data_IF_371003638755
#
_entry.id   IF_371003638755
#
_cell.length_a   1.000
_cell.length_b   1.000
_cell.length_c   1.000
_cell.angle_alpha   90.00
_cell.angle_beta   90.00
_cell.angle_gamma   90.00
#
_symmetry.space_group_name_H-M   'P 1'
#
loop_
_entity.id
_entity.type
_entity.pdbx_description
1 polymer ?
#
# COMPACT_ATOMS: atom_id res chain seq x y z
N UNK A 1 -0.02 4.89 -0.14
CA UNK A 1 0.94 3.76 0.99
C UNK A 1 2.32 4.42 0.44
N UNK A 2 2.21 3.47 -1.04
CA UNK A 2 3.52 3.10 -2.08
C UNK A 2 3.89 4.79 -2.65
N UNK A 3 4.71 5.65 -2.30
CA UNK A 3 5.02 6.95 -2.89
C UNK A 3 5.09 7.56 -1.54
N UNK A 4 3.98 8.38 -1.24
CA UNK A 4 4.53 9.73 0.08
C UNK A 4 4.65 8.78 1.22
N UNK A 5 3.53 8.15 1.37
CA UNK A 5 3.80 7.11 2.66
C UNK A 5 4.96 6.48 3.09
N UNK A 6 6.14 6.08 1.75
CA UNK A 6 7.22 5.55 1.95
C UNK A 6 8.43 6.28 2.33
N UNK A 7 7.96 7.59 1.52
CA UNK A 7 9.38 9.25 1.84
C UNK A 7 8.90 9.45 3.05
N UNK A 8 7.88 9.36 4.03
CA UNK A 8 7.48 9.77 5.29
C UNK A 8 8.46 8.94 6.19
N UNK A 9 7.94 7.57 6.13
CA UNK A 9 8.80 6.52 6.89
C UNK A 9 10.08 6.46 6.61
N UNK A 10 10.88 6.76 5.75
CA UNK A 10 12.10 6.90 5.65
C UNK A 10 12.76 7.73 5.78
N UNK A 11 11.94 9.34 6.03
CA UNK A 11 12.42 10.23 6.31
C UNK A 11 12.68 10.04 8.42
N UNK A 12 11.06 10.02 8.81
CA UNK A 12 10.95 10.03 10.27
C UNK A 12 11.87 8.94 10.82
N UNK A 13 12.29 7.86 10.33
CA UNK A 13 12.74 6.83 10.54
C UNK A 13 14.70 7.02 10.47
N UNK A 14 14.58 7.73 9.88
CA UNK A 14 16.03 8.22 9.70
C UNK A 14 16.41 9.22 10.72
N UNK A 15 15.25 10.29 10.78
CA UNK A 15 15.51 10.81 11.89
C UNK A 15 15.68 10.66 13.61
N UNK A 16 14.59 9.92 13.71
CA UNK A 16 14.57 9.33 14.78
C UNK A 16 15.48 8.05 15.65
N UNK A 17 16.14 7.53 14.72
CA UNK A 17 17.42 6.82 14.58
C UNK A 17 18.60 7.44 15.10
N UNK A 18 18.33 8.78 14.82
CA UNK A 18 20.07 9.67 15.61
C UNK A 18 19.45 10.22 16.70
N UNK A 19 18.00 10.37 17.21
CA UNK A 19 17.36 11.10 18.28
C UNK A 19 17.85 9.81 19.41
N UNK A 20 17.94 8.51 19.15
CA UNK A 20 18.12 7.68 20.22
C UNK A 20 18.95 7.63 21.38
N UNK A 21 18.79 7.65 22.82
CA UNK A 21 19.57 8.33 23.90
C UNK A 21 19.70 9.71 24.12
N UNK A 22 19.08 10.45 23.20
CA UNK A 22 18.80 11.91 23.70
C UNK A 22 17.33 12.22 23.93
N UNK A 23 17.67 14.18 24.57
CA UNK A 23 16.67 14.20 24.96
C UNK A 23 15.31 14.54 23.75
N UNK A 24 15.85 14.82 22.63
CA UNK A 24 14.54 14.38 21.24
C UNK A 24 14.05 13.37 21.00
N UNK A 25 14.75 12.12 22.12
CA UNK A 25 14.39 10.63 21.52
C UNK A 25 12.50 10.76 21.58
N UNK A 26 12.19 10.02 20.33
CA UNK A 26 10.71 10.11 20.19
C UNK A 26 10.26 8.69 21.40
N UNK A 27 9.06 9.49 22.03
CA UNK A 27 8.59 8.53 23.14
C UNK A 27 7.14 9.17 23.20
N UNK A 28 6.95 8.02 23.94
CA UNK A 28 5.43 7.52 24.56
C UNK A 28 4.37 8.15 22.90
N UNK A 29 3.59 9.05 22.69
CA UNK A 29 2.13 9.45 22.01
C UNK A 29 3.08 9.28 20.56
N UNK A 30 4.30 10.32 20.77
CA UNK A 30 5.12 10.55 19.31
C UNK A 30 5.16 8.62 18.52
N UNK A 31 6.23 8.41 19.14
CA UNK A 31 6.63 6.93 19.05
C UNK A 31 5.17 6.05 18.54
N UNK A 32 4.08 5.64 19.54
CA UNK A 32 3.08 4.87 19.18
C UNK A 32 2.52 5.48 17.67
N UNK A 33 2.41 6.86 17.35
CA UNK A 33 2.19 7.11 15.64
C UNK A 33 3.05 6.57 14.73
N UNK A 34 4.24 7.21 14.76
CA UNK A 34 5.03 6.05 14.14
C UNK A 34 4.89 4.71 13.96
N UNK A 35 5.01 4.15 15.16
CA UNK A 35 5.33 2.42 15.36
C UNK A 35 3.79 1.95 14.68
N UNK A 36 2.62 2.63 14.78
CA UNK A 36 0.86 2.28 14.46
C UNK A 36 1.14 2.63 13.06
N UNK A 37 1.95 3.55 11.98
CA UNK A 37 1.70 4.13 10.82
C UNK A 37 2.52 3.03 9.97
N UNK A 38 4.09 2.46 10.97
CA UNK A 38 4.87 1.58 10.06
C UNK A 38 3.94 0.37 10.16
N UNK A 39 3.43 -0.62 11.02
CA UNK A 39 3.27 -1.70 11.82
C UNK A 39 2.06 -2.16 11.12
N UNK A 40 1.07 -1.06 11.18
CA UNK A 40 -0.13 -1.11 11.06
C UNK A 40 -1.12 -0.67 9.52
N UNK A 41 -0.06 0.18 8.82
CA UNK A 41 -0.45 0.65 7.79
C UNK A 41 0.31 0.32 6.42
N UNK A 42 2.08 0.18 6.72
CA UNK A 42 3.33 0.07 5.52
C UNK A 42 2.87 -1.95 5.50
N UNK A 43 3.82 -2.13 6.82
CA UNK A 43 3.84 -4.01 6.76
C UNK A 43 2.82 -4.46 6.38
N UNK A 44 1.69 -3.93 7.29
CA UNK A 44 0.17 -4.94 6.57
C UNK A 44 -0.20 -5.00 4.92
N UNK A 45 0.48 -4.21 4.39
CA UNK A 45 0.06 -3.76 2.64
C UNK A 45 1.41 -4.51 2.20
N UNK A 46 2.23 -4.72 2.86
CA UNK A 46 3.78 -5.94 1.92
C UNK A 46 3.41 -7.51 2.19
N UNK A 47 2.93 -8.10 1.50
CA UNK A 47 3.36 -9.81 1.27
C UNK A 47 4.34 -9.98 0.73
N UNK A 48 5.23 -10.38 1.36
CA UNK A 48 6.47 -11.70 1.04
C UNK A 48 7.42 -9.83 1.06
N UNK A 49 8.05 -9.62 -0.63
CA UNK A 49 8.98 -8.55 -0.95
C UNK A 49 8.02 -7.73 -1.45
N UNK A 50 6.96 -7.79 -1.57
CA UNK A 50 5.97 -6.91 -2.48
C UNK A 50 4.78 -6.40 -2.16
N UNK A 51 4.34 -4.45 -2.21
CA UNK A 51 3.35 -4.43 -1.93
C UNK A 51 2.61 -4.53 -2.69
N UNK A 52 0.93 -4.58 -2.07
CA UNK A 52 -0.42 -4.89 -2.67
C UNK A 52 0.07 -3.45 -3.95
N UNK A 53 -0.81 -3.81 -5.26
CA UNK A 53 -0.45 -2.84 -5.92
C UNK A 53 -2.01 -2.28 -5.89
N UNK A 54 -2.76 -2.01 -5.27
CA UNK A 54 -4.16 -1.21 -4.91
C UNK A 54 -3.72 -0.46 -4.02
N UNK A 55 -2.69 -0.31 -3.45
CA UNK A 55 -2.18 0.95 -2.32
C UNK A 55 -1.40 2.02 -3.36
N UNK A 56 -0.79 1.59 -4.01
CA UNK A 56 0.37 1.90 -4.76
C UNK A 56 0.30 3.55 -5.66
N UNK A 57 -0.62 3.79 -5.33
CA UNK A 57 -1.32 4.89 -6.29
C UNK A 57 -1.05 4.83 -8.06
N UNK A 58 -0.45 6.19 -8.56
CA UNK A 58 0.72 6.48 -9.74
C UNK A 58 1.82 5.38 -9.75
N UNK A 59 2.42 5.12 -8.74
CA UNK A 59 3.77 4.18 -8.92
C UNK A 59 3.29 3.02 -9.21
N UNK A 60 2.15 2.50 -9.51
CA UNK A 60 1.86 1.11 -10.27
C UNK A 60 2.04 1.24 -11.75
N UNK A 61 2.17 2.04 -12.14
CA UNK A 61 3.07 2.61 -13.77
C UNK A 61 4.30 2.24 -13.50
N UNK A 62 5.35 2.35 -12.45
CA UNK A 62 6.60 2.51 -12.66
C UNK A 62 6.73 1.08 -11.81
N UNK A 63 8.10 0.70 -13.22
CA UNK A 63 8.72 -0.70 -13.18
C UNK A 63 9.64 -0.96 -11.41
N UNK A 64 8.99 -2.01 -11.43
CA UNK A 64 10.07 -2.43 -9.90
C UNK A 64 9.52 -1.75 -8.13
N UNK A 65 8.76 -1.01 -8.73
CA UNK A 65 8.57 0.25 -7.35
C UNK A 65 7.55 -1.34 -6.54
N UNK A 66 6.88 -1.47 -6.46
CA UNK A 66 5.67 -2.91 -5.86
C UNK A 66 7.09 -3.73 -5.24
N UNK A 67 8.26 -3.87 -5.50
CA UNK A 67 9.60 -4.34 -4.75
C UNK A 67 9.86 -3.97 -3.95
N UNK A 68 9.77 -4.18 -2.32
CA UNK A 68 10.17 -3.58 -1.51
C UNK A 68 11.95 -3.48 -0.50
N UNK A 69 12.26 -4.59 -1.36
CA UNK A 69 13.27 -5.09 -0.47
C UNK A 69 14.62 -4.16 -0.31
N UNK A 70 14.54 -3.15 -0.98
CA UNK A 70 15.25 -1.83 -0.54
C UNK A 70 15.06 -0.89 0.43
N UNK A 71 13.54 -1.07 0.40
CA UNK A 71 12.67 -0.48 1.56
C UNK A 71 13.14 -0.55 3.26
N UNK A 72 13.43 -2.57 2.91
CA UNK A 72 13.33 -3.04 4.35
C UNK A 72 14.40 -2.72 5.40
N UNK A 73 15.41 -1.85 5.22
CA UNK A 73 16.13 -1.23 6.02
C UNK A 73 15.45 -0.12 7.17
N UNK A 74 14.21 0.51 6.53
CA UNK A 74 13.71 1.14 7.28
C UNK A 74 13.00 0.31 8.43
N UNK A 75 12.54 -0.55 8.25
CA UNK A 75 11.76 -1.67 8.90
C UNK A 75 13.04 -2.59 10.24
N UNK A 76 13.99 -2.69 9.54
CA UNK A 76 14.97 -2.98 10.51
C UNK A 76 15.36 -2.14 11.82
N UNK A 77 15.47 -0.73 11.12
CA UNK A 77 15.57 0.35 11.92
C UNK A 77 14.93 0.68 13.07
N UNK A 78 13.53 0.07 12.74
CA UNK A 78 12.49 0.48 14.21
C UNK A 78 12.66 -0.49 15.01
N UNK A 79 13.52 -1.64 14.84
CA UNK A 79 14.23 -2.54 15.96
C UNK A 79 14.64 -1.77 16.77
N UNK A 80 15.52 -0.71 16.91
CA UNK A 80 15.99 0.48 17.93
C UNK A 80 15.26 1.73 18.08
N UNK A 81 14.85 1.77 17.42
CA UNK A 81 13.47 2.85 17.42
C UNK A 81 12.08 2.46 18.26
N UNK A 82 11.43 1.46 18.39
CA UNK A 82 10.50 0.76 18.83
C UNK A 82 10.99 -0.60 19.60
N UNK A 83 11.67 -0.89 20.61
CA UNK A 83 11.97 -2.37 21.01
C UNK A 83 10.93 -3.06 21.28
N UNK A 84 10.04 -2.24 21.45
CA UNK A 84 8.71 -3.44 22.96
C UNK A 84 8.11 -4.04 20.92
N UNK A 85 7.87 -3.53 19.91
CA UNK A 85 7.77 -4.20 19.12
C UNK A 85 8.11 -4.83 18.02
N UNK A 86 10.00 -4.74 18.41
CA UNK A 86 10.95 -5.14 17.76
C UNK A 86 10.97 -7.42 16.98
N UNK A 87 9.92 -8.04 17.48
CA UNK A 87 9.86 -9.08 16.94
C UNK A 87 9.01 -9.27 15.58
N UNK A 88 7.76 -8.16 15.25
CA UNK A 88 7.54 -7.85 14.46
C UNK A 88 7.84 -7.39 13.29
N UNK A 89 8.68 -5.85 13.91
CA UNK A 89 9.76 -5.84 12.81
C UNK A 89 11.09 -6.77 11.78
N UNK A 90 11.46 -7.21 13.14
CA UNK A 90 12.75 -8.38 12.43
C UNK A 90 12.07 -9.74 11.40
N UNK A 91 10.59 -9.48 12.23
CA UNK A 91 10.25 -10.83 11.24
C UNK A 91 9.42 -9.66 9.42
N UNK A 92 9.02 -9.24 9.59
CA UNK A 92 8.60 -8.64 8.64
C UNK A 92 10.07 -8.15 7.32
N UNK A 93 11.00 -7.46 7.99
CA UNK A 93 12.72 -7.50 6.94
C UNK A 93 12.94 -8.81 6.50
N UNK A 94 13.23 -9.83 7.33
CA UNK A 94 13.05 -11.34 6.71
C UNK A 94 12.45 -11.41 5.87
N UNK A 95 11.13 -11.40 5.57
CA UNK A 95 10.25 -11.72 4.50
C UNK A 95 10.77 -10.57 3.40
N UNK A 96 10.43 -9.28 4.10
CA UNK A 96 10.78 -8.21 2.88
C UNK A 96 12.28 -8.94 1.84
N UNK A 97 13.48 -8.99 3.10
CA UNK A 97 15.06 -9.63 1.98
C UNK A 97 14.77 -10.69 1.76
N UNK A 98 13.35 -11.67 1.38
CA UNK A 98 13.48 -12.89 0.95
C UNK A 98 14.11 -13.80 1.84
N UNK A 99 14.75 -13.34 2.80
CA UNK A 99 15.23 -14.14 3.79
C UNK A 99 14.59 -15.64 4.72
N UNK A 100 13.23 -15.29 4.33
CA UNK A 100 11.97 -16.02 4.95
C UNK A 100 10.82 -15.92 3.33
N UNK A 101 9.82 -17.42 4.04
CA UNK A 101 8.68 -16.84 3.21
C UNK A 101 7.69 -15.79 3.66
N UNK A 102 7.68 -15.67 2.69
CA UNK A 102 5.89 -14.39 3.13
C UNK A 102 4.82 -14.83 3.96
N UNK A 103 4.53 -16.18 4.63
CA UNK A 103 4.44 -16.26 5.44
C UNK A 103 4.89 -16.44 6.77
N UNK A 104 5.98 -16.05 6.72
CA UNK A 104 6.78 -16.22 7.95
C UNK A 104 6.40 -15.44 9.47
N UNK A 105 5.67 -16.14 10.52
CA UNK A 105 5.22 -15.07 11.27
C UNK A 105 4.72 -13.92 11.18
N UNK A 106 3.48 -14.36 9.99
CA UNK A 106 2.60 -13.37 9.75
C UNK A 106 1.59 -13.41 11.02
N UNK A 107 1.13 -12.20 11.35
CA UNK A 107 0.12 -12.08 12.18
C UNK A 107 -1.30 -12.29 11.63
N UNK A 108 -2.49 -12.69 11.98
CA UNK A 108 -4.01 -12.96 11.24
C UNK A 108 -4.06 -11.29 11.81
N UNK A 109 -4.73 -10.88 10.79
CA UNK A 109 -5.61 -9.19 11.12
C UNK A 109 -6.86 -9.26 9.99
N UNK A 110 -7.38 -8.28 10.65
CA UNK A 110 -8.64 -7.77 9.32
C UNK A 110 -8.59 -6.50 9.56
N UNK A 111 -8.21 -5.36 9.02
CA UNK A 111 -8.07 -3.83 8.85
C UNK A 111 -8.94 -3.14 7.96
N UNK A 112 -9.74 -2.10 8.37
CA UNK A 112 -10.52 -1.40 7.64
C UNK A 112 -9.80 0.24 7.84
N UNK A 113 -9.90 0.65 6.82
CA UNK A 113 -8.94 1.73 6.49
C UNK A 113 -10.16 3.21 6.33
N UNK A 114 -10.97 2.97 7.16
CA UNK A 114 -12.42 4.01 6.66
C UNK A 114 -12.32 5.61 5.97
N UNK A 115 -11.13 6.10 5.76
CA UNK A 115 -10.94 7.47 5.35
C UNK A 115 -10.09 6.88 4.05
N UNK A 116 -9.63 6.18 3.38
CA UNK A 116 -8.79 5.28 2.39
C UNK A 116 -9.69 4.12 1.71
N UNK A 117 -10.90 4.27 1.97
CA UNK A 117 -12.03 2.97 1.01
C UNK A 117 -11.28 1.90 1.15
N UNK A 118 -10.85 1.48 1.80
CA UNK A 118 -9.23 0.36 2.06
C UNK A 118 -9.88 -0.82 3.04
N UNK A 119 -9.69 -2.09 2.26
CA UNK A 119 -9.78 -2.99 3.88
C UNK A 119 -8.80 -4.14 3.47
N UNK A 120 -8.10 -4.28 4.22
CA UNK A 120 -7.29 -5.73 4.05
C UNK A 120 -7.32 -6.61 5.09
N UNK A 121 -7.65 -8.58 4.77
CA UNK A 121 -7.59 -9.21 5.67
C UNK A 121 -6.05 -10.22 5.07
N UNK A 122 -5.67 -10.36 6.64
CA UNK A 122 -4.35 -10.97 6.28
C UNK A 122 -4.48 -12.26 7.02
N UNK A 123 -3.90 -13.87 6.74
CA UNK A 123 -3.57 -14.66 7.16
C UNK A 123 -2.46 -15.18 6.68
N UNK A 124 -2.34 -16.45 7.55
CA UNK A 124 -1.11 -16.94 7.49
C UNK A 124 -0.89 -17.33 5.95
N UNK A 125 -0.94 -18.01 4.99
CA UNK A 125 -1.47 -18.66 4.03
C UNK A 125 -1.70 -17.46 2.77
N UNK A 126 -2.17 -16.50 3.07
CA UNK A 126 -2.52 -15.64 2.31
C UNK A 126 -2.81 -13.68 2.59
N UNK A 127 -2.92 -12.95 1.83
CA UNK A 127 -3.45 -11.40 2.09
C UNK A 127 -4.52 -10.99 1.08
N UNK A 128 -5.53 -10.60 1.46
CA UNK A 128 -6.22 -10.07 0.11
C UNK A 128 -6.80 -8.96 0.78
N UNK A 129 -7.34 -8.08 -0.34
CA UNK A 129 -7.35 -6.71 -0.34
C UNK A 129 -8.32 -6.06 -0.87
N UNK A 130 -9.16 -5.28 -0.64
CA UNK A 130 -10.00 -4.61 -1.58
C UNK A 130 -10.00 -3.24 -1.44
N UNK A 131 -10.02 -2.67 -2.12
CA UNK A 131 -10.11 -0.97 -2.42
C UNK A 131 -11.33 -0.28 -3.09
N UNK A 132 -12.00 0.32 -2.50
CA UNK A 132 -13.14 1.10 -3.34
C UNK A 132 -12.67 2.75 -3.17
N UNK A 133 -14.07 3.44 -3.04
CA UNK A 133 -14.33 4.60 -3.43
C UNK A 133 -15.42 5.48 -2.85
N UNK A 134 -15.25 6.40 -2.72
CA UNK A 134 -16.39 7.15 -1.84
C UNK A 134 -15.84 8.83 -2.66
N UNK A 135 -17.30 9.86 -1.79
CA UNK A 135 -16.96 11.01 -1.88
C UNK A 135 -15.44 11.51 -1.34
N UNK A 136 -14.95 10.41 -0.22
CA UNK A 136 -14.16 10.94 0.35
C UNK A 136 -12.48 10.89 -0.38
N UNK A 137 -12.54 10.29 -1.50
CA UNK A 137 -11.65 9.59 -1.90
C UNK A 137 -11.46 9.74 -3.43
N UNK A 138 -10.02 10.40 -3.77
CA UNK A 138 -10.32 9.88 -5.25
C UNK A 138 -10.09 8.83 -6.27
N UNK A 139 -10.50 8.72 -7.02
CA UNK A 139 -10.42 7.37 -7.26
C UNK A 139 -9.36 7.11 -8.10
N UNK A 140 -9.14 8.00 -9.06
CA UNK A 140 -7.51 7.89 -9.59
C UNK A 140 -6.19 8.65 -9.73
N UNK A 141 -4.77 8.80 -9.10
CA UNK A 141 -4.35 9.90 -8.97
C UNK A 141 -3.28 9.62 -10.46
N UNK A 142 -3.24 10.41 -11.58
CA UNK A 142 -2.18 10.56 -12.13
C UNK A 142 -1.72 11.91 -12.22
N UNK A 143 0.05 11.84 -13.19
CA UNK A 143 0.81 12.88 -12.96
C UNK A 143 1.89 12.74 -14.24
N UNK A 144 3.00 13.33 -14.49
CA UNK A 144 3.99 13.29 -15.16
C UNK A 144 4.46 11.65 -16.61
N UNK A 145 2.71 11.74 -17.23
CA UNK A 145 2.17 10.63 -17.91
C UNK A 145 2.28 9.14 -17.27
N UNK A 146 2.00 9.41 -15.89
CA UNK A 146 1.63 7.85 -15.45
C UNK A 146 0.42 7.67 -15.09
N UNK A 147 0.18 6.45 -15.22
CA UNK A 147 -1.34 5.84 -14.39
C UNK A 147 -2.19 6.69 -15.36
N UNK A 148 -2.06 6.25 -16.61
CA UNK A 148 -3.02 6.72 -17.29
C UNK A 148 -4.06 6.22 -17.79
N UNK A 149 -4.09 4.51 -17.22
CA UNK A 149 -5.28 3.40 -17.81
C UNK A 149 -5.58 3.04 -16.25
N UNK A 150 -5.40 3.94 -15.21
CA UNK A 150 -5.89 2.77 -13.92
C UNK A 150 -7.17 3.56 -13.58
N UNK A 151 -8.08 4.23 -14.62
CA UNK A 151 -9.31 4.76 -13.99
C UNK A 151 -10.35 3.97 -13.01
N UNK A 152 -10.19 2.78 -13.13
CA UNK A 152 -10.64 1.84 -12.30
C UNK A 152 -10.09 1.25 -11.62
N UNK A 153 -9.25 1.70 -11.08
CA UNK A 153 -8.60 0.67 -9.64
C UNK A 153 -8.72 1.01 -8.52
N UNK A 154 -9.73 1.78 -8.29
CA UNK A 154 -10.59 1.93 -7.08
C UNK A 154 -11.96 1.29 -6.95
N UNK A 155 -12.95 0.93 -7.91
CA UNK A 155 -14.07 0.66 -8.18
C UNK A 155 -14.73 -0.64 -7.72
N UNK A 156 -13.92 -1.33 -6.34
CA UNK A 156 -13.92 -2.51 -5.87
C UNK A 156 -12.47 -3.34 -6.37
N UNK A 157 -11.65 -3.11 -6.36
CA UNK A 157 -10.45 -3.57 -7.22
C UNK A 157 -9.81 -4.68 -6.07
N UNK A 158 -9.78 -5.46 -5.97
CA UNK A 158 -9.29 -6.72 -5.50
C UNK A 158 -7.63 -7.06 -5.55
N UNK A 159 -6.98 -7.72 -4.58
CA UNK A 159 -5.82 -8.25 -4.44
C UNK A 159 -5.49 -9.34 -3.63
N UNK A 160 -5.26 -10.61 -4.35
CA UNK A 160 -4.75 -11.67 -3.15
C UNK A 160 -3.36 -12.17 -3.99
N UNK A 161 -2.51 -12.30 -2.44
CA UNK A 161 -1.63 -12.69 -2.50
C UNK A 161 -0.97 -13.82 -1.51
N UNK A 162 0.22 -14.52 -1.87
CA UNK A 162 0.41 -15.81 -1.21
C UNK A 162 1.88 -15.53 -0.99
N UNK A 163 2.43 -15.58 -1.98
CA UNK A 163 3.82 -15.44 -2.17
C UNK A 163 4.43 -14.14 -2.30
N UNK A 164 3.75 -12.96 -3.03
CA UNK A 164 3.69 -11.59 -2.52
C UNK A 164 4.12 -11.29 -4.21
N UNK A 165 4.48 -12.15 -5.29
CA UNK A 165 5.09 -12.08 -6.57
C UNK A 165 4.12 -12.00 -7.30
N UNK A 166 2.97 -12.28 -7.40
CA UNK A 166 1.48 -12.70 -8.25
C UNK A 166 1.29 -11.12 -9.45
N UNK A 167 1.58 -10.41 -8.72
CA UNK A 167 1.09 -9.20 -9.50
C UNK A 167 2.62 -8.44 -10.31
N UNK A 168 4.09 -9.15 -10.35
CA UNK A 168 5.53 -8.79 -10.48
C UNK A 168 4.95 -8.34 -11.75
N UNK A 169 5.30 -6.67 -12.35
CA UNK A 169 5.31 -6.76 -13.71
C UNK A 169 4.65 -7.36 -14.83
N UNK A 170 3.44 -7.46 -14.40
CA UNK A 170 2.00 -7.40 -14.85
C UNK A 170 1.60 -6.92 -15.72
N UNK A 171 1.62 -5.47 -15.05
CA UNK A 171 0.96 -4.09 -15.25
C UNK A 171 1.25 -3.47 -17.03
N UNK A 172 1.97 -3.76 -17.71
CA UNK A 172 1.95 -3.11 -19.10
C UNK A 172 1.77 -4.06 -19.82
N UNK A 173 0.97 -5.79 -19.67
CA UNK A 173 0.49 -6.52 -20.22
C UNK A 173 -1.19 -6.03 -19.57
N UNK A 174 -1.43 -5.60 -18.64
CA UNK A 174 -2.86 -5.76 -17.39
C UNK A 174 -4.01 -5.19 -18.58
N UNK A 175 -4.92 -5.78 -18.48
CA UNK A 175 -6.40 -6.04 -19.30
C UNK A 175 -6.93 -4.79 -18.03
N UNK A 176 -6.43 -3.35 -18.66
CA UNK A 176 -7.18 -2.08 -17.44
C UNK A 176 -8.15 -1.95 -17.39
N UNK A 177 -9.26 -2.62 -18.53
CA UNK A 177 -10.57 -2.39 -18.45
C UNK A 177 -11.57 -3.59 -17.74
N UNK A 178 -10.57 -4.54 -17.05
CA UNK A 178 -11.04 -5.69 -16.66
C UNK A 178 -10.35 -6.10 -15.64
N UNK A 179 -10.32 -5.39 -14.47
CA UNK A 179 -9.63 -5.64 -12.99
C UNK A 179 -10.01 -6.04 -12.34
N UNK A 180 -9.67 -7.33 -11.63
CA UNK A 180 -9.93 -8.37 -10.56
C UNK A 180 -10.89 -7.11 -9.56
N UNK A 181 -12.31 -7.88 -9.63
CA UNK A 181 -12.95 -6.89 -8.63
C UNK A 181 -13.67 -6.00 -8.78
N UNK A 182 -13.40 -5.48 -9.96
CA UNK A 182 -13.86 -4.07 -10.57
C UNK A 182 -15.57 -4.59 -10.79
N UNK A 183 -15.93 -3.37 -10.94
CA UNK A 183 -17.21 -3.94 -11.59
C UNK A 183 -17.52 -1.95 -12.44
N UNK A 184 -17.54 -2.12 -13.67
CA UNK A 184 -17.59 -0.77 -13.91
C UNK A 184 -17.83 -1.60 -15.91
N UNK A 185 -19.02 0.09 -16.27
CA UNK A 185 -19.47 0.42 -17.99
C UNK A 185 -17.99 -0.43 -18.77
N UNK A 186 -18.91 -1.30 -19.59
CA UNK A 186 -17.84 -1.83 -20.80
C UNK A 186 -17.47 -0.53 -21.64
N UNK A 187 -16.44 -0.24 -21.81
CA UNK A 187 -16.02 0.94 -22.36
C UNK A 187 -15.14 0.35 -23.89
N UNK A 188 -15.04 1.17 -24.86
CA UNK A 188 -14.00 1.21 -25.99
C UNK A 188 -12.75 1.56 -25.38
N UNK A 189 -13.06 2.44 -24.75
CA UNK A 189 -11.47 3.21 -24.43
C UNK A 189 -11.62 3.35 -22.98
N UNK A 190 -10.59 3.18 -21.95
CA UNK A 190 -10.19 3.55 -20.89
C UNK A 190 -10.38 5.26 -20.67
N UNK A 191 -11.41 6.45 -20.15
CA UNK A 191 -11.24 7.37 -19.72
C UNK A 191 -10.05 8.16 -19.03
N UNK A 192 -9.30 9.21 -20.29
CA UNK A 192 -7.96 9.34 -19.92
C UNK A 192 -8.13 10.84 -19.21
N UNK A 193 -7.28 11.61 -18.47
CA UNK A 193 -7.31 12.78 -17.86
C UNK A 193 -5.67 12.87 -18.20
N UNK A 194 -5.70 14.92 -19.10
CA UNK A 194 -4.19 14.85 -19.55
C UNK A 194 -3.67 16.01 -18.62
N UNK A 195 -4.09 16.49 -17.38
CA UNK A 195 -4.18 17.41 -16.21
C UNK A 195 -3.47 16.33 -15.28
N UNK A 196 -2.46 17.10 -14.39
CA UNK A 196 -1.91 16.55 -13.22
C UNK A 196 -3.04 16.68 -12.37
N UNK A 197 -3.08 15.28 -11.54
CA UNK A 197 -3.96 15.65 -10.45
C UNK A 197 -5.16 14.20 -10.35
N UNK A 198 -5.97 14.36 -9.36
CA UNK A 198 -6.66 13.25 -9.01
C UNK A 198 -8.12 13.76 -9.63
N UNK A 199 -8.47 12.56 -9.90
CA UNK A 199 -10.10 12.52 -10.67
C UNK A 199 -10.63 11.95 -9.39
N UNK A 200 -12.11 12.45 -9.33
CA UNK A 200 -13.43 12.18 -9.09
C UNK A 200 -13.83 12.55 -8.17
N UNK A 201 -13.34 13.80 -6.88
CA UNK A 201 -14.18 13.81 -5.80
C UNK A 201 -15.67 15.04 -5.93
N UNK A 202 -14.92 15.56 -7.41
CA UNK A 202 -16.66 16.35 -7.72
C UNK A 202 -17.85 15.63 -8.13
N UNK A 203 -17.70 14.37 -9.15
CA UNK A 203 -18.75 13.26 -9.89
C UNK A 203 -18.43 12.36 -9.62
N UNK A 204 -18.69 12.21 -8.44
CA UNK A 204 -19.10 10.20 -8.56
C UNK A 204 -20.16 9.65 -8.98
N UNK A 205 -20.18 9.36 -10.29
CA UNK A 205 -21.12 8.94 -10.87
C UNK A 205 -21.84 7.83 -10.03
N UNK A 206 -23.49 8.00 -10.50
CA UNK A 206 -24.04 6.95 -9.35
C UNK A 206 -23.48 5.46 -9.22
N UNK A 207 -22.77 5.26 -10.31
CA UNK A 207 -22.13 3.34 -10.19
C UNK A 207 -21.37 3.49 -8.72
N UNK A 208 -20.33 4.23 -8.39
CA UNK A 208 -19.45 4.01 -6.91
C UNK A 208 -21.29 3.54 -5.82
N UNK A 209 -22.67 3.79 -6.00
CA UNK A 209 -23.45 4.11 -5.01
C UNK A 209 -24.00 2.77 -5.25
N UNK A 210 -23.86 1.87 -6.00
CA UNK A 210 -24.17 0.94 -6.08
C UNK A 210 -23.80 -0.48 -5.65
N UNK A 211 -23.05 -0.08 -4.86
CA UNK A 211 -21.96 -1.13 -3.83
C UNK A 211 -21.50 -1.22 -2.89
N UNK A 212 -22.41 -0.10 -1.81
CA UNK A 212 -22.12 0.00 -0.74
C UNK A 212 -23.09 -0.81 0.22
#
# INVERSE_FOLDING_TARGET
MGGNGEELIKGVTNFALNLIGTDYELKGEQLDILSNFVRNTFITTVRGQFMHYNVMGRSVSRAGLSEKTSFARFINDMVLIDPVNKAEYESAFQRMKNMKSADFKVSNRNILYPISDYSIHIRTPYSFSVRTVSDRTAYIEHGNNENLDACFMTFGVTALMQKGDEYKEIFPVWNWKRIPGVTNPQVDEIPQRKAWGVMGVDKFSEIGRAHV
#
